data_IF_154585777672
#
_entry.id   IF_154585777672
#
_cell.length_a   1.000
_cell.length_b   1.000
_cell.length_c   1.000
_cell.angle_alpha   90.00
_cell.angle_beta   90.00
_cell.angle_gamma   90.00
#
_symmetry.space_group_name_H-M   'P 1'
#
loop_
_entity.id
_entity.type
_entity.pdbx_description
1 polymer ?
#
# COMPACT_ATOMS: atom_id res chain seq x y z
N UNK A 1 -4.88 -40.48 0.57
CA UNK A 1 -5.67 -39.01 0.35
C UNK A 1 -4.14 -38.26 0.52
N UNK A 2 -3.13 -37.57 0.33
CA UNK A 2 -2.24 -36.83 0.89
C UNK A 2 -3.40 -35.41 1.16
N UNK A 3 -3.52 -35.10 2.54
CA UNK A 3 -3.80 -33.57 2.43
C UNK A 3 -2.78 -32.68 2.42
N UNK A 4 -2.52 -32.02 1.16
CA UNK A 4 -1.60 -30.91 0.86
C UNK A 4 -2.23 -30.12 2.21
N UNK A 5 -0.73 -29.68 2.80
CA UNK A 5 -0.98 -28.57 3.81
C UNK A 5 -1.75 -27.56 3.04
N UNK A 6 -2.69 -26.78 3.77
CA UNK A 6 -3.32 -25.21 2.99
C UNK A 6 -2.19 -24.61 2.49
N UNK A 7 -1.81 -24.31 1.31
CA UNK A 7 -1.28 -23.35 0.64
C UNK A 7 -1.18 -21.82 1.51
N UNK A 8 -0.34 -21.35 2.23
CA UNK A 8 -0.69 -20.44 2.71
C UNK A 8 -0.87 -19.18 2.02
N UNK A 9 -1.09 -18.31 2.75
CA UNK A 9 -1.51 -16.89 2.37
C UNK A 9 0.09 -16.37 1.97
N UNK A 10 0.32 -16.37 0.90
CA UNK A 10 2.22 -15.32 0.54
C UNK A 10 2.14 -14.37 -0.11
N UNK A 11 2.89 -13.06 0.59
CA UNK A 11 2.79 -12.05 -0.14
C UNK A 11 4.19 -12.08 -0.52
N UNK A 12 4.34 -11.22 -1.64
CA UNK A 12 5.70 -11.94 -2.51
C UNK A 12 6.05 -10.68 -2.50
N UNK A 13 7.57 -10.05 -2.63
CA UNK A 13 8.28 -8.83 -2.50
C UNK A 13 9.53 -9.02 -3.09
N UNK A 14 10.06 -7.97 -3.26
CA UNK A 14 11.52 -8.22 -3.81
C UNK A 14 12.14 -8.92 -2.65
N UNK A 15 13.51 -9.53 -2.58
CA UNK A 15 14.34 -9.78 -1.92
C UNK A 15 15.44 -8.97 -1.16
N UNK A 16 15.40 -8.14 -1.94
CA UNK A 16 16.11 -6.31 -1.53
C UNK A 16 15.90 -5.51 -2.26
N UNK A 17 15.87 -3.94 -1.59
CA UNK A 17 15.46 -2.69 -2.34
C UNK A 17 17.04 -1.97 -1.74
N UNK A 18 17.32 -0.89 -2.63
CA UNK A 18 18.16 0.31 -2.04
C UNK A 18 17.46 0.97 -0.66
N UNK A 19 18.32 1.76 0.30
CA UNK A 19 18.02 2.06 1.40
C UNK A 19 16.33 3.24 1.32
N UNK A 20 16.74 3.96 0.19
CA UNK A 20 15.29 5.15 0.00
C UNK A 20 13.91 4.57 -0.01
N UNK A 21 13.76 3.40 -0.98
CA UNK A 21 12.15 2.75 -0.77
C UNK A 21 11.77 1.71 0.46
N UNK A 22 12.68 1.80 0.84
CA UNK A 22 12.55 1.01 2.76
C UNK A 22 11.37 1.69 3.40
N UNK A 23 10.38 1.28 3.63
CA UNK A 23 9.44 1.71 4.47
C UNK A 23 8.02 2.08 3.57
N UNK A 24 8.26 1.96 1.72
CA UNK A 24 6.95 2.59 0.27
C UNK A 24 6.82 1.61 -0.09
N UNK A 25 7.77 0.04 -0.25
CA UNK A 25 7.77 -0.46 -0.84
C UNK A 25 5.90 -1.13 -0.71
N UNK A 26 5.37 -1.52 -1.96
CA UNK A 26 3.86 -1.43 -1.92
C UNK A 26 3.25 -2.36 -1.00
N UNK A 27 4.16 -3.74 -1.10
CA UNK A 27 4.18 -5.20 -0.55
C UNK A 27 3.75 -4.60 1.33
N UNK A 28 3.85 -3.50 1.62
CA UNK A 28 3.54 -3.05 2.97
C UNK A 28 1.96 -2.82 3.38
N UNK A 29 1.48 -2.33 2.26
CA UNK A 29 0.00 -2.41 2.06
C UNK A 29 -0.87 -3.64 2.62
N UNK A 30 -0.37 -4.62 1.94
CA UNK A 30 -0.68 -6.68 2.02
C UNK A 30 -0.58 -6.68 4.02
N UNK A 31 0.81 -6.40 3.66
CA UNK A 31 1.28 -6.82 4.84
C UNK A 31 0.60 -6.16 6.51
N UNK A 32 0.47 -4.70 6.40
CA UNK A 32 -0.56 -4.24 7.24
C UNK A 32 -1.84 -4.64 6.75
N UNK A 33 -2.49 -4.85 5.71
CA UNK A 33 -3.90 -5.91 5.53
C UNK A 33 -4.16 -6.48 6.59
N UNK A 34 -3.28 -7.67 6.43
CA UNK A 34 -2.74 -9.10 7.05
C UNK A 34 -2.92 -8.53 8.35
N UNK A 35 -2.22 -7.46 9.25
CA UNK A 35 -1.90 -7.59 10.83
C UNK A 35 -3.46 -6.71 11.31
N UNK A 36 -3.91 -5.95 10.39
CA UNK A 36 -4.86 -5.27 10.99
C UNK A 36 -6.29 -6.47 10.96
N UNK A 37 -6.13 -7.37 9.76
CA UNK A 37 -7.51 -8.29 9.82
C UNK A 37 -6.98 -9.82 11.02
N UNK A 38 -5.76 -9.79 11.23
CA UNK A 38 -5.66 -11.00 12.23
C UNK A 38 -5.16 -12.01 11.09
N UNK A 39 -4.64 -11.82 10.10
CA UNK A 39 -4.22 -12.83 9.00
C UNK A 39 -3.17 -13.40 8.54
N UNK A 40 -2.75 -15.09 9.40
CA UNK A 40 -1.03 -15.33 9.09
C UNK A 40 -0.88 -15.05 7.91
N UNK A 41 0.17 -14.61 7.95
CA UNK A 41 1.08 -14.70 5.99
C UNK A 41 2.40 -15.23 6.05
N UNK A 42 2.93 -15.56 4.89
CA UNK A 42 4.40 -15.84 4.97
C UNK A 42 4.71 -14.29 3.19
N UNK A 43 5.97 -14.47 3.61
CA UNK A 43 7.04 -13.29 2.75
C UNK A 43 7.33 -14.17 2.08
N UNK A 44 7.29 -14.06 0.26
CA UNK A 44 7.78 -14.60 -0.24
C UNK A 44 9.09 -13.68 -1.14
N UNK A 45 9.99 -14.10 -1.77
CA UNK A 45 11.11 -13.08 -2.44
C UNK A 45 11.59 -13.01 -3.75
N UNK A 46 11.45 -12.35 -4.41
CA UNK A 46 11.92 -12.55 -6.05
C UNK A 46 13.11 -11.37 -6.27
N UNK A 47 14.00 -11.66 -6.94
CA UNK A 47 14.97 -10.62 -7.21
C UNK A 47 14.69 -9.45 -7.55
N UNK A 48 15.52 -8.68 -6.98
CA UNK A 48 15.26 -7.03 -7.35
C UNK A 48 15.91 -6.76 -8.88
N UNK A 49 17.21 -7.25 -9.04
CA UNK A 49 17.76 -7.06 -10.16
C UNK A 49 17.27 -7.92 -11.67
N UNK A 50 17.50 -9.64 -11.16
CA UNK A 50 16.80 -10.45 -12.86
C UNK A 50 15.54 -10.52 -11.99
N UNK A 51 14.20 -9.78 -12.99
CA UNK A 51 12.92 -10.20 -12.80
C UNK A 51 12.90 -10.92 -14.18
N UNK A 52 13.19 -12.65 -14.10
CA UNK A 52 12.79 -13.67 -14.69
C UNK A 52 11.49 -13.69 -15.36
N UNK A 53 11.38 -15.05 -16.21
CA UNK A 53 9.90 -15.49 -16.39
C UNK A 53 9.59 -15.62 -15.75
N UNK A 54 9.31 -16.65 -14.60
CA UNK A 54 8.81 -16.77 -13.62
C UNK A 54 7.97 -15.97 -12.95
N UNK A 55 8.76 -14.44 -12.49
CA UNK A 55 7.95 -13.46 -11.59
C UNK A 55 7.20 -13.02 -12.74
N UNK A 56 7.49 -12.36 -13.94
CA UNK A 56 6.35 -11.73 -15.28
C UNK A 56 5.24 -12.94 -15.54
N UNK A 57 5.20 -14.27 -15.42
CA UNK A 57 3.92 -15.23 -15.09
C UNK A 57 3.06 -14.86 -13.95
N UNK A 58 3.75 -14.36 -12.55
CA UNK A 58 2.94 -13.89 -11.54
C UNK A 58 2.25 -12.37 -11.61
N UNK A 59 3.23 -11.77 -12.20
CA UNK A 59 3.38 -9.77 -12.42
C UNK A 59 3.64 -9.99 -13.49
N UNK A 60 2.69 -9.06 -14.23
CA UNK A 60 3.15 -9.58 -16.24
C UNK A 60 4.42 -7.59 -15.97
N UNK A 61 4.26 -6.98 -15.24
CA UNK A 61 4.61 -5.52 -15.55
C UNK A 61 6.06 -6.15 -14.61
N UNK A 62 6.50 -6.82 -13.80
CA UNK A 62 7.68 -7.42 -13.25
C UNK A 62 7.88 -6.33 -12.06
N UNK A 63 6.87 -6.51 -11.35
CA UNK A 63 6.71 -5.63 -10.00
C UNK A 63 6.32 -6.15 -8.93
N UNK A 64 6.58 -5.48 -7.82
CA UNK A 64 6.03 -5.95 -6.57
C UNK A 64 4.60 -5.10 -5.60
N UNK A 65 4.09 -5.58 -5.05
CA UNK A 65 3.53 -6.92 -4.64
C UNK A 65 2.59 -7.98 -5.46
N UNK A 66 3.13 -9.31 -5.55
CA UNK A 66 1.83 -10.08 -5.85
C UNK A 66 1.46 -11.26 -4.47
N UNK A 67 0.36 -11.84 -4.83
CA UNK A 67 -0.43 -12.42 -3.86
C UNK A 67 -0.37 -13.78 -4.35
N UNK A 68 -0.02 -14.85 -3.20
CA UNK A 68 -0.84 -15.84 -3.58
C UNK A 68 -1.37 -16.79 -2.27
N UNK A 69 -2.91 -17.58 -2.63
CA UNK A 69 -3.30 -17.86 -1.52
C UNK A 69 -4.75 -19.07 -1.77
N UNK A 70 -3.85 -20.11 -1.78
CA UNK A 70 -4.31 -21.35 -2.40
C UNK A 70 -4.47 -21.57 -3.69
N UNK A 71 -5.20 -21.74 -4.53
CA UNK A 71 -5.59 -21.77 -5.89
C UNK A 71 -5.42 -20.10 -6.58
N UNK A 72 -5.72 -19.30 -5.82
CA UNK A 72 -5.59 -17.62 -6.37
C UNK A 72 -4.37 -16.85 -6.28
N UNK A 73 -3.87 -16.71 -7.18
CA UNK A 73 -3.22 -15.43 -7.39
C UNK A 73 -3.34 -14.67 -7.88
N UNK A 74 -3.18 -13.03 -7.24
CA UNK A 74 -3.24 -11.77 -8.27
C UNK A 74 -2.02 -11.00 -7.94
N UNK A 75 -1.67 -9.77 -9.11
CA UNK A 75 -1.22 -8.87 -8.49
C UNK A 75 -2.21 -7.98 -8.65
N UNK A 76 -1.03 -6.90 -8.91
CA UNK A 76 -1.77 -4.76 -8.37
C UNK A 76 -2.33 -5.14 -7.36
N UNK A 77 -1.25 -4.01 -6.16
CA UNK A 77 -1.17 -3.62 -4.50
C UNK A 77 -2.70 -3.62 -4.03
N UNK A 78 -3.66 -3.01 -5.15
CA UNK A 78 -5.65 -2.94 -4.30
C UNK A 78 -5.87 -3.84 -5.17
N UNK A 79 -5.79 -4.85 -5.80
CA UNK A 79 -6.34 -5.97 -6.36
C UNK A 79 -6.14 -6.83 -4.66
N UNK A 80 -5.18 -7.02 -4.78
CA UNK A 80 -4.36 -7.88 -3.39
C UNK A 80 -5.13 -7.43 -2.05
N UNK A 81 -5.28 -5.99 -2.22
CA UNK A 81 -5.61 -5.71 -0.62
C UNK A 81 -6.92 -5.96 -0.57
N UNK A 82 -7.84 -5.56 -1.76
CA UNK A 82 -9.11 -6.22 -1.85
C UNK A 82 -9.19 -7.50 -1.35
N UNK A 83 -8.84 -8.06 -2.02
CA UNK A 83 -8.98 -10.07 -1.31
C UNK A 83 -8.95 -10.27 -0.06
N UNK A 84 -7.87 -9.46 0.64
CA UNK A 84 -7.44 -9.77 2.25
C UNK A 84 -8.57 -9.27 2.66
N UNK A 85 -8.80 -7.89 2.07
CA UNK A 85 -10.35 -7.09 2.95
C UNK A 85 -11.32 -7.75 2.88
N UNK A 86 -11.66 -8.71 2.01
CA UNK A 86 -13.05 -9.62 2.21
C UNK A 86 -12.94 -10.66 3.23
N UNK A 87 -11.83 -10.63 3.66
CA UNK A 87 -12.22 -12.25 5.00
C UNK A 87 -11.48 -11.16 6.32
N UNK A 88 -11.88 -9.85 6.38
CA UNK A 88 -12.06 -8.84 7.90
C UNK A 88 -13.29 -8.12 7.44
N UNK A 89 -14.23 -8.29 8.64
CA UNK A 89 -14.96 -6.94 8.53
C UNK A 89 -14.56 -5.37 8.82
N UNK A 90 -13.46 -5.70 9.29
CA UNK A 90 -13.12 -4.54 9.82
C UNK A 90 -12.37 -3.91 8.09
N UNK A 91 -11.67 -4.64 7.30
CA UNK A 91 -11.19 -3.57 6.27
C UNK A 91 -12.31 -3.45 5.05
N UNK A 92 -13.49 -4.33 5.28
CA UNK A 92 -14.33 -4.38 4.32
C UNK A 92 -15.98 -4.79 5.14
N UNK A 93 -16.60 -3.78 4.96
CA UNK A 93 -17.51 -3.61 5.44
C UNK A 93 -18.81 -4.41 4.50
N UNK A 94 -20.08 -5.31 5.25
CA UNK A 94 -20.68 -6.20 5.05
C UNK A 94 -21.89 -5.72 4.46
N UNK A 95 -22.52 -4.46 4.86
CA UNK A 95 -23.18 -3.19 4.42
C UNK A 95 -22.89 -2.85 3.15
N UNK A 96 -24.35 -2.68 2.38
CA UNK A 96 -23.64 -2.87 0.77
C UNK A 96 -23.07 -1.86 0.53
N UNK A 97 -23.65 -0.77 1.13
CA UNK A 97 -23.81 1.12 0.82
C UNK A 97 -21.94 1.03 1.22
N UNK A 98 -21.74 1.17 2.60
CA UNK A 98 -20.44 1.05 2.74
C UNK A 98 -19.29 0.64 2.48
N UNK A 99 -19.85 -1.07 1.66
CA UNK A 99 -18.46 -1.34 0.51
C UNK A 99 -18.73 -0.90 -0.26
N UNK A 100 -19.46 -0.73 -1.23
CA UNK A 100 -19.38 0.32 -2.24
C UNK A 100 -18.44 1.67 -2.37
N UNK A 101 -18.75 2.08 -0.84
CA UNK A 101 -18.45 2.97 -0.78
C UNK A 101 -16.67 2.65 -0.49
N UNK A 102 -16.34 2.22 0.62
CA UNK A 102 -15.19 1.38 0.59
C UNK A 102 -14.59 1.38 -1.41
N UNK A 103 -14.69 0.55 -1.74
CA UNK A 103 -14.28 -0.07 -3.23
C UNK A 103 -13.80 1.56 -4.05
N UNK A 104 -14.57 2.36 -3.56
CA UNK A 104 -14.79 3.60 -4.20
C UNK A 104 -13.87 4.53 -3.57
N UNK A 105 -13.33 4.90 -2.80
CA UNK A 105 -12.12 5.46 -1.95
C UNK A 105 -10.83 4.64 -1.92
N UNK A 106 -10.91 2.95 -2.11
CA UNK A 106 -9.34 2.30 -2.43
C UNK A 106 -9.57 2.70 -3.90
N UNK A 107 -10.24 2.31 -4.98
CA UNK A 107 -9.94 3.24 -6.30
C UNK A 107 -9.41 4.46 -6.36
N UNK A 108 -9.86 5.41 -5.84
CA UNK A 108 -10.33 6.84 -5.62
C UNK A 108 -8.10 6.97 -5.30
N UNK A 109 -7.77 6.60 -4.61
CA UNK A 109 -6.33 6.20 -3.22
C UNK A 109 -5.43 5.97 -4.73
N UNK A 110 -5.80 4.86 -5.26
CA UNK A 110 -4.91 4.74 -6.59
C UNK A 110 -4.58 5.75 -7.61
N UNK A 111 -5.93 5.75 -8.48
CA UNK A 111 -6.43 6.30 -9.59
C UNK A 111 -6.46 7.55 -9.62
N UNK A 112 -6.96 8.40 -8.51
CA UNK A 112 -7.17 9.93 -8.42
C UNK A 112 -5.73 10.70 -7.59
N UNK A 113 -5.20 10.01 -7.02
CA UNK A 113 -4.21 10.56 -6.12
C UNK A 113 -2.66 9.83 -6.41
N UNK A 114 -2.81 8.72 -5.58
CA UNK A 114 -1.32 7.69 -6.64
C UNK A 114 -0.80 8.50 -7.72
N UNK A 115 -1.71 8.19 -8.68
CA UNK A 115 -1.83 8.28 -9.99
C UNK A 115 -1.10 9.76 -10.51
N UNK A 116 -1.19 10.47 -9.89
CA UNK A 116 -0.55 11.72 -9.89
C UNK A 116 0.59 11.91 -8.95
N UNK A 117 0.82 11.71 -7.66
CA UNK A 117 1.66 11.82 -6.82
C UNK A 117 3.14 11.22 -7.37
N UNK A 118 2.76 9.95 -7.39
CA UNK A 118 4.16 8.87 -8.25
C UNK A 118 4.86 9.39 -9.10
N UNK A 119 3.93 9.98 -10.60
CA UNK A 119 4.66 10.68 -11.73
C UNK A 119 4.46 12.03 -11.26
N UNK A 120 4.46 13.43 -10.32
CA UNK A 120 5.07 13.92 -9.80
C UNK A 120 6.06 14.16 -9.15
N UNK A 121 6.37 13.01 -8.21
CA UNK A 121 7.88 12.45 -7.61
C UNK A 121 8.72 12.07 -8.64
N UNK A 122 8.27 11.75 -9.52
CA UNK A 122 9.32 11.16 -10.57
C UNK A 122 10.30 12.32 -11.09
N UNK A 123 8.99 13.07 -11.60
CA UNK A 123 9.29 14.46 -12.36
C UNK A 123 10.27 15.40 -11.64
N UNK A 124 10.20 15.51 -10.09
CA UNK A 124 10.85 16.07 -9.39
C UNK A 124 12.16 15.74 -9.18
N UNK A 125 12.61 14.19 -9.30
CA UNK A 125 13.70 14.00 -9.66
C UNK A 125 14.41 14.27 -10.05
N UNK A 126 14.69 14.97 -11.43
CA UNK A 126 15.46 16.00 -12.59
C UNK A 126 15.42 17.18 -12.11
N UNK A 127 14.67 17.99 -10.90
CA UNK A 127 14.65 19.21 -10.61
C UNK A 127 14.30 20.17 -11.02
N UNK A 128 13.27 20.23 -12.35
CA UNK A 128 12.81 21.26 -12.94
C UNK A 128 12.53 22.02 -12.19
N UNK A 129 12.75 23.68 -13.08
CA UNK A 129 12.29 24.82 -12.79
C UNK A 129 11.05 24.70 -12.17
N UNK A 130 9.97 23.91 -13.08
CA UNK A 130 8.23 23.71 -12.10
C UNK A 130 8.02 22.29 -12.60
N UNK A 131 7.22 22.10 -11.52
CA UNK A 131 7.24 20.55 -12.07
C UNK A 131 5.68 20.30 -12.57
N UNK A 132 4.59 20.02 -13.38
CA UNK A 132 3.52 20.28 -14.56
C UNK A 132 2.68 19.66 -13.81
N UNK A 133 3.14 19.00 -12.88
CA UNK A 133 2.12 17.58 -11.97
C UNK A 133 2.04 18.45 -10.66
N UNK A 134 2.05 19.69 -10.21
CA UNK A 134 1.99 20.18 -8.98
C UNK A 134 0.36 20.33 -8.43
N UNK A 135 0.54 21.34 -9.59
CA UNK A 135 -1.12 21.71 -9.56
C UNK A 135 -2.49 21.41 -9.17
N UNK A 136 -1.92 19.87 -10.39
CA UNK A 136 -3.05 18.47 -10.30
C UNK A 136 -2.87 18.12 -9.00
N UNK A 137 -1.73 17.77 -8.51
CA UNK A 137 -1.50 17.11 -6.87
C UNK A 137 -2.37 17.86 -6.31
N UNK A 138 -2.06 19.19 -5.78
CA UNK A 138 -2.66 20.08 -4.69
C UNK A 138 -3.76 20.22 -5.09
N UNK A 139 -4.90 20.18 -6.47
CA UNK A 139 -6.07 19.93 -6.12
C UNK A 139 -6.72 18.80 -5.58
N UNK A 140 -6.56 17.81 -5.89
CA UNK A 140 -6.31 16.23 -4.92
C UNK A 140 -6.45 16.54 -3.83
N UNK A 141 -5.25 17.06 -3.09
CA UNK A 141 -4.72 17.09 -1.56
C UNK A 141 -5.73 18.10 -1.14
N UNK A 142 -6.33 19.12 -1.24
CA UNK A 142 -7.00 20.31 -1.45
C UNK A 142 -8.80 19.33 -1.34
N UNK A 143 -9.17 18.44 -2.76
CA UNK A 143 -10.48 18.06 -2.15
C UNK A 143 -10.41 16.66 -0.87
N UNK A 144 -9.54 16.20 -1.09
CA UNK A 144 -9.18 15.33 0.20
C UNK A 144 -8.84 16.16 1.53
N UNK A 145 -8.65 17.22 2.04
CA UNK A 145 -8.60 18.08 2.67
C UNK A 145 -10.02 18.73 3.32
N UNK A 146 -10.84 19.07 2.36
CA UNK A 146 -12.22 19.38 2.57
C UNK A 146 -13.42 18.06 3.17
N UNK A 147 -12.67 17.48 2.47
CA UNK A 147 -13.74 15.56 3.12
C UNK A 147 -12.80 15.89 4.11
N UNK A 148 -12.12 15.45 4.94
CA UNK A 148 -11.23 15.16 6.61
C UNK A 148 -11.42 15.87 7.43
N UNK A 149 -11.60 17.45 7.07
CA UNK A 149 -11.96 18.57 7.81
C UNK A 149 -13.82 17.66 8.24
N UNK A 150 -14.34 17.49 7.14
CA UNK A 150 -15.94 17.32 7.71
C UNK A 150 -15.96 15.80 8.87
N UNK A 151 -14.88 15.10 8.56
CA UNK A 151 -15.06 13.71 9.09
C UNK A 151 -13.64 13.07 9.25
N UNK A 152 -13.81 12.02 10.29
CA UNK A 152 -12.27 11.19 10.96
C UNK A 152 -11.86 10.25 10.14
N UNK A 153 -12.83 9.53 9.10
CA UNK A 153 -12.77 8.39 8.07
C UNK A 153 -13.06 8.43 7.01
N UNK A 154 -12.67 7.41 5.89
CA UNK A 154 -13.14 8.04 4.58
C UNK A 154 -15.11 7.32 4.28
N UNK A 155 -14.90 5.77 4.91
CA UNK A 155 -16.06 5.56 4.99
C UNK A 155 -16.99 5.61 6.64
N UNK A 156 -18.04 5.76 7.06
CA UNK A 156 -18.60 5.78 7.83
C UNK A 156 -17.72 6.46 9.10
N UNK A 157 -18.00 6.17 9.90
CA UNK A 157 -17.36 6.49 11.75
C UNK A 157 -16.09 5.23 12.35
N UNK A 158 -15.55 4.89 10.86
CA UNK A 158 -14.96 3.47 11.23
C UNK A 158 -13.63 3.43 10.19
N UNK A 159 -12.10 3.00 10.38
CA UNK A 159 -11.22 2.23 9.94
C UNK A 159 -11.68 1.59 8.55
N UNK A 160 -11.02 1.39 7.81
CA UNK A 160 -11.49 0.00 6.76
C UNK A 160 -9.89 0.24 5.76
N UNK A 161 -9.99 -0.40 4.27
CA UNK A 161 -9.04 -0.51 3.45
C UNK A 161 -8.74 0.44 2.77
N UNK A 162 -9.90 1.42 2.60
CA UNK A 162 -9.97 2.74 1.96
C UNK A 162 -8.84 3.73 3.20
N UNK A 163 -9.31 3.51 4.07
CA UNK A 163 -8.20 4.35 4.82
C UNK A 163 -6.46 3.61 5.05
N UNK A 164 -6.52 2.58 5.05
CA UNK A 164 -5.60 1.90 5.13
C UNK A 164 -4.08 2.28 3.36
N UNK A 165 -4.97 2.86 2.01
CA UNK A 165 -4.59 2.54 1.24
C UNK A 165 -4.34 3.96 1.11
N UNK A 166 -5.42 4.58 1.26
CA UNK A 166 -5.05 6.06 1.33
C UNK A 166 -4.38 7.08 2.17
N UNK A 167 -4.32 6.56 3.19
CA UNK A 167 -2.68 6.94 4.25
C UNK A 167 -1.41 6.42 3.59
N UNK A 168 -1.32 5.57 3.45
CA UNK A 168 -0.13 4.67 2.72
C UNK A 168 0.41 5.49 1.50
N UNK A 169 -0.89 5.90 0.80
CA UNK A 169 -0.74 7.22 -0.77
C UNK A 169 -0.20 8.48 -0.28
N UNK A 170 -0.49 8.73 0.84
CA UNK A 170 -0.07 10.09 1.40
C UNK A 170 0.73 10.45 2.51
N UNK A 171 1.29 9.20 3.55
CA UNK A 171 2.46 9.44 4.15
C UNK A 171 3.72 9.78 3.48
N UNK A 172 4.33 9.46 2.36
CA UNK A 172 5.18 9.81 2.02
C UNK A 172 5.79 11.57 2.67
N UNK A 173 7.30 11.64 3.12
CA UNK A 173 7.57 12.84 3.68
C UNK A 173 7.28 13.89 2.29
N UNK A 174 8.00 13.67 1.40
CA UNK A 174 7.60 14.32 0.41
C UNK A 174 6.06 15.07 0.31
N UNK A 175 5.43 14.23 -0.32
CA UNK A 175 4.06 14.75 -0.24
C UNK A 175 3.60 15.21 0.93
N UNK A 176 3.65 14.96 2.20
CA UNK A 176 2.99 15.84 2.86
C UNK A 176 3.81 17.28 2.88
N UNK A 177 5.10 17.58 2.49
CA UNK A 177 5.70 18.88 2.47
C UNK A 177 4.93 19.57 1.00
N UNK A 178 4.04 19.01 0.36
CA UNK A 178 3.83 20.16 -1.01
C UNK A 178 3.06 21.09 -0.09
N UNK A 179 2.28 20.82 0.79
CA UNK A 179 1.14 22.13 1.45
C UNK A 179 1.09 22.26 2.55
N UNK A 180 0.20 22.79 3.26
CA UNK A 180 -0.44 22.77 4.48
C UNK A 180 -1.78 22.18 4.27
N UNK A 181 -2.14 20.96 4.82
CA UNK A 181 -3.42 20.43 4.64
C UNK A 181 -3.57 19.69 5.99
N UNK A 182 -3.95 20.25 7.08
CA UNK A 182 -3.89 19.79 8.26
C UNK A 182 -4.80 18.64 8.74
N UNK A 183 -6.40 18.71 8.53
CA UNK A 183 -6.87 17.61 8.63
C UNK A 183 -6.40 15.98 7.91
N UNK A 184 -5.71 16.25 6.68
CA UNK A 184 -5.06 15.47 5.95
C UNK A 184 -3.96 14.95 6.33
N UNK A 185 -3.38 15.83 7.51
CA UNK A 185 -2.15 15.66 8.17
C UNK A 185 -2.26 14.70 9.55
N UNK A 186 -3.19 15.25 10.03
CA UNK A 186 -3.83 14.60 11.46
C UNK A 186 -4.50 13.01 11.01
N UNK A 187 -5.25 12.92 9.71
CA UNK A 187 -5.37 11.69 9.52
C UNK A 187 -4.72 10.96 9.26
N UNK A 188 -3.44 11.42 8.45
CA UNK A 188 -2.39 10.58 8.46
C UNK A 188 -1.52 9.95 9.59
N UNK A 189 -1.47 10.88 10.09
CA UNK A 189 -1.05 10.36 11.72
C UNK A 189 -1.62 9.51 12.39
N UNK A 190 -3.01 9.78 12.54
CA UNK A 190 -3.92 8.63 13.40
C UNK A 190 -4.10 7.86 12.33
N UNK A 191 -3.81 7.49 11.30
CA UNK A 191 -4.38 5.63 10.89
C UNK A 191 -2.15 5.52 11.19
N UNK A 192 -1.76 5.99 10.60
CA UNK A 192 -0.04 5.44 10.93
C UNK A 192 0.46 5.24 12.19
N UNK A 193 -0.06 5.93 13.26
CA UNK A 193 -0.46 5.14 14.69
C UNK A 193 -0.86 3.87 15.06
N UNK A 194 -1.18 3.54 14.04
CA UNK A 194 -2.02 2.00 14.55
C UNK A 194 -0.80 1.17 14.46
N UNK A 195 -1.05 0.05 15.77
CA UNK A 195 0.03 -1.45 16.16
C UNK A 195 -0.31 -1.86 14.64
N UNK A 196 -0.92 -2.04 13.64
CA UNK A 196 -0.86 -3.31 12.71
C UNK A 196 0.07 -2.17 11.59
N UNK A 197 0.26 -1.30 11.68
CA UNK A 197 1.19 -0.05 10.64
C UNK A 197 2.51 -0.57 11.50
N UNK A 198 2.47 0.02 12.41
CA UNK A 198 3.93 -0.21 13.04
C UNK A 198 4.32 -1.48 13.09
N UNK A 199 4.01 -2.32 13.14
CA UNK A 199 4.17 -3.93 12.81
C UNK A 199 4.97 -4.42 11.37
N UNK A 200 3.72 -3.80 10.71
CA UNK A 200 3.78 -4.53 9.43
C UNK A 200 5.47 -3.59 8.86
N UNK A 201 5.22 -2.29 9.15
CA UNK A 201 6.08 -1.33 8.72
C UNK A 201 7.99 -1.56 9.04
N UNK A 202 7.49 -1.98 10.73
CA UNK A 202 8.83 -2.58 11.05
C UNK A 202 9.67 -4.03 10.79
N UNK A 203 8.37 -5.10 9.91
CA UNK A 203 9.03 -6.49 9.46
C UNK A 203 9.12 -5.86 7.99
N UNK A 204 8.72 -4.94 7.38
CA UNK A 204 8.99 -4.64 5.98
C UNK A 204 10.85 -3.94 5.86
N UNK A 205 11.12 -3.17 6.78
CA UNK A 205 12.54 -2.80 7.27
C UNK A 205 13.33 -3.84 7.39
N UNK A 206 13.04 -4.52 8.45
CA UNK A 206 13.69 -6.07 8.65
C UNK A 206 13.82 -6.90 7.72
N UNK A 207 13.24 -7.44 7.04
CA UNK A 207 12.98 -8.34 5.73
C UNK A 207 14.49 -7.86 4.90
N UNK A 208 14.01 -6.35 4.84
CA UNK A 208 15.27 -5.68 3.43
C UNK A 208 16.77 -5.64 3.84
N UNK A 209 16.45 -5.04 5.46
CA UNK A 209 17.93 -5.17 6.23
C UNK A 209 18.64 -6.33 5.91
N UNK A 210 18.00 -7.27 6.24
CA UNK A 210 18.45 -9.03 6.55
C UNK A 210 19.34 -9.28 5.41
N UNK A 211 18.88 -8.96 4.57
CA UNK A 211 19.17 -9.26 2.59
C UNK A 211 20.68 -8.26 2.62
N UNK A 212 20.49 -7.14 3.34
CA UNK A 212 22.53 -6.36 3.25
C UNK A 212 23.39 -6.96 3.90
N UNK A 213 23.37 -7.87 4.66
CA UNK A 213 23.89 -8.72 5.55
C UNK A 213 24.25 -9.57 4.50
N UNK A 214 23.80 -10.07 3.80
CA UNK A 214 23.68 -11.56 2.54
C UNK A 214 24.86 -10.94 1.48
N UNK A 215 24.44 -9.64 0.77
CA UNK A 215 25.17 -8.94 -0.29
C UNK A 215 26.79 -8.64 0.31
N UNK A 216 26.82 -8.15 1.02
CA UNK A 216 28.15 -8.15 1.73
C UNK A 216 29.43 -9.03 1.81
N UNK A 217 28.91 -10.24 2.29
CA UNK A 217 29.84 -11.24 2.44
C UNK A 217 30.19 -11.85 1.24
#
# INVERSE_FOLDING_TARGET
MNQTAPEQLTIWTFDWVPEGPRGYVRDLRLRWACEEAGLSYRVGSVPFEDRGAEHRAMQPFGQVPYLTDGDVSLFESGACLLHLSEKSETLMPRERALRAETLSWVLAALNSVEMVSVPWWFVGLSSPPENPLEGWLRARLTVLEDVLTARDWLVDDRFTAADLIMADVLRPPWIRAIGDYPATEAYINRICARPAFAKAHADQIAHFSRADETREA
#
